data_IF_710764315532
#
_entry.id   IF_710764315532
#
_cell.length_a   1.000
_cell.length_b   1.000
_cell.length_c   1.000
_cell.angle_alpha   90.00
_cell.angle_beta   90.00
_cell.angle_gamma   90.00
#
_symmetry.space_group_name_H-M   'P 1'
#
loop_
_entity.id
_entity.type
_entity.pdbx_description
1 polymer ?
#
# COMPACT_ATOMS: atom_id res chain seq x y z
N UNK A 1 -13.40 -0.51 1.73
CA UNK A 1 -13.18 -1.95 1.50
C UNK A 1 -13.76 -3.32 2.69
N UNK A 2 -14.51 -4.44 1.83
CA UNK A 2 -15.11 -4.67 2.76
C UNK A 2 -14.36 -6.30 3.37
N UNK A 3 -13.66 -6.36 4.38
CA UNK A 3 -13.10 -7.67 5.40
C UNK A 3 -11.85 -8.01 4.73
N UNK A 4 -11.15 -7.48 4.03
CA UNK A 4 -9.60 -7.76 3.68
C UNK A 4 -8.95 -8.23 5.03
N UNK A 5 -8.60 -9.59 5.15
CA UNK A 5 -8.17 -10.43 6.70
C UNK A 5 -6.54 -9.31 6.25
N UNK A 6 -5.91 -9.59 8.07
CA UNK A 6 -4.48 -9.01 7.88
C UNK A 6 -3.29 -9.58 7.09
N UNK A 7 -2.37 -8.87 7.03
CA UNK A 7 -1.33 -9.02 6.25
C UNK A 7 -1.30 -9.45 3.91
N UNK A 8 -2.70 -8.79 3.97
CA UNK A 8 -3.11 -8.90 2.67
C UNK A 8 -2.53 -8.07 1.65
N UNK A 9 -2.08 -8.50 0.68
CA UNK A 9 -1.15 -7.75 -0.37
C UNK A 9 -2.32 -7.06 -1.50
N UNK A 10 -2.26 -5.77 -1.56
CA UNK A 10 -2.91 -4.65 -2.43
C UNK A 10 -3.06 -5.34 -3.47
N UNK A 11 -3.93 -5.51 -4.57
CA UNK A 11 -3.44 -5.48 -5.94
C UNK A 11 -4.71 -4.35 -6.82
N UNK A 12 -4.03 -4.13 -7.71
CA UNK A 12 -4.48 -2.56 -8.03
C UNK A 12 -5.01 -3.19 -9.42
N UNK A 13 -6.41 -3.38 -9.93
CA UNK A 13 -7.05 -3.54 -11.07
C UNK A 13 -6.71 -2.95 -12.23
N UNK A 14 -6.04 -1.69 -11.98
CA UNK A 14 -6.15 -0.78 -12.85
C UNK A 14 -4.66 0.06 -12.91
N UNK A 15 -3.39 -0.26 -13.60
CA UNK A 15 -2.43 0.28 -13.54
C UNK A 15 -2.27 1.20 -14.68
N UNK A 16 -2.22 2.56 -14.17
CA UNK A 16 -2.26 3.61 -15.43
C UNK A 16 -1.09 4.07 -16.08
N UNK A 17 0.16 3.78 -14.98
CA UNK A 17 1.79 3.97 -15.67
C UNK A 17 2.28 2.72 -15.26
N UNK A 18 3.56 2.12 -16.01
CA UNK A 18 4.21 1.19 -15.30
C UNK A 18 5.63 1.03 -16.06
N UNK A 19 6.29 2.50 -16.43
CA UNK A 19 7.36 2.72 -17.14
C UNK A 19 8.62 2.01 -16.11
N UNK A 20 9.51 1.20 -16.80
CA UNK A 20 10.74 0.30 -16.16
C UNK A 20 9.67 -1.24 -15.66
N UNK A 21 8.90 -1.32 -15.84
CA UNK A 21 7.99 -2.58 -15.57
C UNK A 21 8.66 -3.05 -14.28
N UNK A 22 8.51 -2.37 -13.28
CA UNK A 22 8.79 -2.60 -12.38
C UNK A 22 7.07 -3.81 -10.96
N UNK A 23 6.50 -2.82 -11.53
CA UNK A 23 5.26 -2.96 -10.97
C UNK A 23 4.38 -4.50 -11.50
N UNK A 24 4.26 -5.48 -10.45
CA UNK A 24 3.51 -6.78 -11.19
C UNK A 24 2.28 -6.64 -10.87
N UNK A 25 1.44 -6.94 -11.73
CA UNK A 25 -0.47 -6.65 -12.35
C UNK A 25 -0.71 -7.83 -11.12
N UNK A 26 -0.28 -9.05 -11.30
CA UNK A 26 -1.17 -10.43 -10.64
C UNK A 26 -0.83 -10.43 -9.19
N UNK A 27 0.23 -9.26 -8.77
CA UNK A 27 0.71 -9.78 -7.51
C UNK A 27 0.53 -8.60 -6.32
N UNK A 28 0.34 -7.07 -7.26
CA UNK A 28 0.38 -5.65 -6.95
C UNK A 28 2.01 -5.28 -6.07
N UNK A 29 3.04 -6.36 -6.30
CA UNK A 29 4.19 -5.83 -6.14
C UNK A 29 5.12 -5.37 -6.83
N UNK A 30 5.79 -4.13 -6.58
CA UNK A 30 7.20 -3.38 -7.12
C UNK A 30 7.99 -4.04 -7.18
N UNK A 31 8.60 -4.07 -7.78
CA UNK A 31 10.63 -4.51 -7.91
C UNK A 31 11.19 -3.55 -8.36
N UNK A 32 12.31 -3.08 -7.89
CA UNK A 32 13.13 -1.79 -7.85
C UNK A 32 14.01 -2.58 -8.88
N UNK A 33 13.84 -1.20 -9.99
CA UNK A 33 14.67 -2.27 -10.91
C UNK A 33 16.19 -1.66 -11.02
N UNK A 34 16.76 -0.70 -10.12
CA UNK A 34 17.95 -0.24 -9.71
C UNK A 34 18.04 0.46 -8.21
N UNK A 35 18.84 0.28 -7.49
CA UNK A 35 19.11 1.01 -6.29
C UNK A 35 19.05 2.47 -6.10
N UNK A 36 18.50 2.93 -5.83
CA UNK A 36 18.61 4.28 -5.30
C UNK A 36 17.05 4.80 -4.45
N UNK A 37 16.74 6.07 -4.35
CA UNK A 37 15.47 6.95 -3.61
C UNK A 37 14.38 6.79 -4.22
N UNK A 38 13.28 6.41 -3.66
CA UNK A 38 11.93 6.31 -4.22
C UNK A 38 11.13 6.86 -3.42
N UNK A 39 9.98 7.45 -3.51
CA UNK A 39 9.25 7.97 -3.79
C UNK A 39 7.95 7.42 -3.81
N UNK A 40 6.99 6.52 -2.26
CA UNK A 40 5.87 5.92 -2.42
C UNK A 40 4.60 6.62 -1.41
N UNK A 41 3.70 6.82 -2.50
CA UNK A 41 2.36 7.79 -2.02
C UNK A 41 1.59 6.97 -1.95
N UNK A 42 0.30 6.77 -1.75
CA UNK A 42 -0.36 6.15 -1.21
C UNK A 42 -2.25 6.58 -0.65
N UNK A 43 -2.86 6.42 -1.49
CA UNK A 43 -4.26 7.00 -0.88
C UNK A 43 -5.19 6.16 -0.85
N UNK A 44 -6.07 5.77 0.68
CA UNK A 44 -6.91 5.13 0.67
C UNK A 44 -8.97 5.85 0.88
N UNK A 45 -9.65 5.51 0.29
CA UNK A 45 -10.83 6.10 0.27
C UNK A 45 -11.57 4.81 1.41
N UNK A 46 -12.39 5.42 2.29
CA UNK A 46 -13.12 4.50 3.18
C UNK A 46 -14.79 5.07 3.26
N UNK A 47 -15.92 3.93 3.60
CA UNK A 47 -17.02 4.44 3.70
C UNK A 47 -17.83 3.62 4.75
N UNK A 48 -18.59 4.62 5.30
CA UNK A 48 -19.41 4.38 6.34
C UNK A 48 -18.91 3.22 7.48
N UNK A 49 -18.73 3.66 8.16
CA UNK A 49 -18.40 3.28 9.41
C UNK A 49 -17.68 2.04 9.74
N UNK A 50 -16.13 2.41 8.56
CA UNK A 50 -15.56 1.36 8.71
C UNK A 50 -14.04 1.91 9.17
N UNK A 51 -13.32 1.09 8.87
CA UNK A 51 -11.52 1.04 9.63
C UNK A 51 -10.64 0.35 8.65
N UNK A 52 -9.64 0.85 7.95
CA UNK A 52 -8.72 0.21 7.35
C UNK A 52 -7.17 0.41 7.57
N UNK A 53 -6.44 -0.37 8.20
CA UNK A 53 -5.03 0.14 8.06
C UNK A 53 -4.27 -0.14 7.28
N UNK A 54 -3.36 0.58 6.27
CA UNK A 54 -2.75 -0.12 4.95
C UNK A 54 -0.67 0.44 5.34
N UNK A 55 -0.35 -0.83 5.23
CA UNK A 55 1.30 -0.81 5.20
C UNK A 55 1.95 -0.61 4.32
N UNK A 56 3.08 0.20 4.44
CA UNK A 56 4.20 0.01 2.85
C UNK A 56 5.30 -0.98 3.59
N UNK A 57 5.33 -1.75 2.47
CA UNK A 57 6.25 -2.56 3.19
C UNK A 57 7.66 -3.01 2.35
N UNK A 58 8.91 -3.04 2.34
CA UNK A 58 9.91 -3.17 1.75
C UNK A 58 10.45 -4.19 2.67
N UNK A 59 11.44 -5.14 1.42
CA UNK A 59 11.65 -6.49 1.59
C UNK A 59 11.17 -7.45 2.83
N UNK A 60 10.08 -7.19 3.36
CA UNK A 60 8.88 -7.83 4.20
C UNK A 60 9.28 -7.14 5.16
N UNK A 61 9.92 -5.68 5.18
CA UNK A 61 10.13 -5.09 6.43
C UNK A 61 8.54 -3.65 6.38
N UNK A 62 7.98 -3.35 7.53
CA UNK A 62 7.21 -2.50 7.54
C UNK A 62 7.97 -1.41 7.58
N UNK A 63 7.63 -0.35 6.57
CA UNK A 63 8.61 1.23 6.49
C UNK A 63 7.72 2.45 6.40
N UNK A 64 5.86 1.87 6.79
CA UNK A 64 5.43 3.39 6.71
C UNK A 64 4.05 2.25 7.00
N UNK A 65 2.89 3.44 7.19
CA UNK A 65 1.66 3.04 7.57
C UNK A 65 0.62 4.11 7.39
N UNK A 66 -0.42 3.67 7.00
CA UNK A 66 -1.38 5.11 6.98
C UNK A 66 -3.13 4.48 8.07
N UNK A 67 -3.42 4.86 8.73
CA UNK A 67 -4.29 4.26 9.57
C UNK A 67 -5.99 5.82 9.04
N UNK A 68 -7.01 4.76 8.71
CA UNK A 68 -7.37 5.12 8.33
C UNK A 68 -8.94 4.58 9.23
N UNK A 69 -10.08 5.99 9.37
CA UNK A 69 -11.36 5.63 10.01
C UNK A 69 -12.46 6.50 9.56
N UNK A 70 -13.53 5.90 8.76
CA UNK A 70 -14.77 6.70 8.32
C UNK A 70 -16.21 6.31 9.50
N UNK A 71 -15.97 7.28 9.89
CA UNK A 71 -17.54 7.23 10.96
C UNK A 71 -19.02 6.57 9.79
N UNK A 72 -19.93 6.66 11.04
CA UNK A 72 -21.10 6.38 10.38
C UNK A 72 -21.87 7.52 9.67
N UNK A 73 -22.16 6.95 7.93
CA UNK A 73 -22.61 7.59 6.52
C UNK A 73 -21.33 8.87 6.48
N UNK A 74 -19.94 8.70 6.98
CA UNK A 74 -18.84 9.33 6.09
C UNK A 74 -17.97 8.83 5.01
N UNK A 75 -17.68 9.75 4.36
CA UNK A 75 -16.44 9.54 3.07
C UNK A 75 -15.25 9.97 3.23
N UNK A 76 -14.81 9.49 3.99
CA UNK A 76 -13.05 9.69 4.58
C UNK A 76 -12.40 9.11 2.92
N UNK A 77 -10.74 9.85 2.99
CA UNK A 77 -9.29 9.84 2.39
C UNK A 77 -8.73 10.25 3.09
N UNK A 78 -7.51 9.04 2.97
CA UNK A 78 -6.75 9.96 3.78
C UNK A 78 -4.91 9.58 2.75
N UNK A 79 -4.03 10.68 2.98
CA UNK A 79 -2.87 9.83 1.66
C UNK A 79 -1.48 9.92 3.17
N UNK A 80 -0.86 9.28 2.34
CA UNK A 80 0.25 9.17 3.54
C UNK A 80 1.64 9.27 2.08
N UNK A 81 3.11 9.50 2.16
CA UNK A 81 4.11 9.55 1.52
C UNK A 81 5.35 9.11 2.54
N UNK A 82 5.69 7.93 1.83
CA UNK A 82 7.40 7.25 2.04
C UNK A 82 8.88 7.58 1.35
N UNK A 83 9.54 8.23 1.50
CA UNK A 83 11.08 8.38 1.03
C UNK A 83 11.84 7.83 1.66
N UNK A 84 12.15 6.66 0.62
CA UNK A 84 13.23 5.61 1.01
C UNK A 84 14.15 5.09 -0.27
N UNK A 85 15.28 4.64 0.69
CA UNK A 85 15.99 3.59 -0.42
C UNK A 85 15.98 2.74 -0.79
N UNK A 86 15.68 1.71 -1.55
CA UNK A 86 15.19 0.86 -1.98
C UNK A 86 16.36 0.05 -2.78
N UNK A 87 17.22 -0.77 -2.23
CA UNK A 87 18.13 -1.93 -3.76
C UNK A 87 17.61 -2.02 -4.63
N UNK A 88 18.16 -2.29 -6.00
CA UNK A 88 17.80 -3.62 -7.08
C UNK A 88 17.06 -4.92 -6.26
N UNK A 89 16.32 -5.32 -7.06
CA UNK A 89 15.62 -6.32 -6.75
C UNK A 89 14.85 -6.43 -5.42
N UNK A 90 14.59 -5.42 -4.44
CA UNK A 90 13.70 -5.62 -3.72
C UNK A 90 12.39 -5.67 -3.79
N UNK A 91 11.77 -6.04 -2.81
CA UNK A 91 9.78 -5.78 -3.21
C UNK A 91 9.42 -5.03 -2.54
N UNK A 92 8.53 -3.74 -3.12
CA UNK A 92 8.19 -3.26 -2.50
C UNK A 92 6.09 -3.66 -2.34
N UNK A 93 5.34 -3.66 -1.84
CA UNK A 93 3.85 -3.47 -1.83
C UNK A 93 3.44 -3.06 -0.58
N UNK A 94 2.00 -2.99 -0.86
CA UNK A 94 1.20 -2.14 0.17
C UNK A 94 0.43 -3.57 0.54
N UNK A 95 0.36 -3.71 1.52
CA UNK A 95 -0.63 -4.68 3.04
C UNK A 95 -1.66 -4.10 3.76
N UNK A 96 -2.89 -4.62 3.81
CA UNK A 96 -3.51 -4.19 4.80
C UNK A 96 -2.59 -5.08 6.33
N UNK A 97 -3.10 -4.11 7.44
CA UNK A 97 -2.55 -4.03 8.61
C UNK A 97 -3.27 -5.82 9.30
N UNK A 98 -2.62 -5.99 10.14
CA UNK A 98 -3.24 -6.99 11.36
C UNK A 98 -3.76 -6.53 12.58
N UNK A 99 -5.32 -6.58 12.44
CA UNK A 99 -5.70 -5.80 13.25
C UNK A 99 -5.25 -7.07 14.35
N UNK A 100 -5.45 -6.31 15.33
CA UNK A 100 -5.38 -7.68 16.95
C UNK A 100 -7.05 -7.28 17.32
N UNK A 101 -7.49 -8.61 17.11
CA UNK A 101 -8.66 -8.23 18.03
C UNK A 101 -8.39 -8.66 19.51
#
# INVERSE_FOLDING_TARGET
MTNIGGHHTLIFDVIKTNSGNGLHHSTGVFTAPSSGLYVFTWTIREFDNSYHSVELVVNGQEVGALYQHAGPGEDDMSSTTVVIHVNEGEDVFLRTKMDHN
#
